data_IF_698004992011
#
_entry.id   IF_698004992011
#
_cell.length_a   1.000
_cell.length_b   1.000
_cell.length_c   1.000
_cell.angle_alpha   90.00
_cell.angle_beta   90.00
_cell.angle_gamma   90.00
#
_symmetry.space_group_name_H-M   'P 1'
#
loop_
_entity.id
_entity.type
_entity.pdbx_description
1 polymer ?
#
# COMPACT_ATOMS: atom_id res chain seq x y z
N UNK A 1 4.57 19.85 20.53
CA UNK A 1 5.91 18.38 20.13
C UNK A 1 7.52 19.02 20.77
N UNK A 2 8.07 18.60 21.39
CA UNK A 2 9.17 18.59 21.67
C UNK A 2 9.97 18.21 20.58
N UNK A 3 11.30 19.03 20.67
CA UNK A 3 12.04 19.25 19.99
C UNK A 3 12.76 17.85 19.89
N UNK A 4 13.48 17.51 18.59
CA UNK A 4 14.00 16.05 19.14
C UNK A 4 15.49 16.20 18.01
N UNK A 5 16.78 15.09 18.37
CA UNK A 5 17.70 15.03 17.47
C UNK A 5 17.90 14.15 17.33
N UNK A 6 18.15 13.05 16.22
CA UNK A 6 18.18 11.60 16.23
C UNK A 6 19.91 11.83 15.62
N UNK A 7 20.66 11.37 16.52
CA UNK A 7 22.14 11.04 16.66
C UNK A 7 22.83 9.49 16.37
N UNK A 8 23.76 9.37 15.50
CA UNK A 8 24.36 8.23 14.65
C UNK A 8 23.36 7.22 14.25
N UNK A 9 22.83 7.56 13.30
CA UNK A 9 21.51 7.12 12.39
C UNK A 9 22.47 7.07 11.04
N UNK A 10 22.55 5.76 10.38
CA UNK A 10 22.01 5.09 8.79
C UNK A 10 21.58 6.25 8.32
N UNK A 11 21.11 7.10 7.72
CA UNK A 11 20.25 7.55 7.08
C UNK A 11 20.41 6.97 5.58
N UNK A 12 18.71 6.71 5.09
CA UNK A 12 18.48 5.95 3.92
C UNK A 12 17.45 6.84 3.31
N UNK A 13 18.03 7.30 2.04
CA UNK A 13 17.29 8.36 1.58
C UNK A 13 17.84 8.55 -0.25
N UNK A 14 16.94 9.21 -1.19
CA UNK A 14 17.31 9.32 -2.40
C UNK A 14 18.64 8.45 -3.09
N UNK A 15 18.25 7.06 -2.97
CA UNK A 15 19.38 6.22 -3.70
C UNK A 15 21.01 5.74 -2.91
N UNK A 16 20.64 6.45 -1.55
CA UNK A 16 21.92 6.36 -0.74
C UNK A 16 21.62 5.97 0.55
N UNK A 17 22.48 5.81 1.22
CA UNK A 17 22.88 5.07 2.77
C UNK A 17 23.80 5.98 3.19
N UNK A 18 24.09 6.59 4.04
CA UNK A 18 25.06 7.53 4.63
C UNK A 18 24.74 7.89 6.21
N UNK A 19 26.45 7.84 6.85
CA UNK A 19 25.91 8.44 8.27
C UNK A 19 25.99 9.58 8.69
N UNK A 20 24.70 10.00 9.58
CA UNK A 20 24.31 11.32 10.22
C UNK A 20 23.79 11.09 11.23
N UNK A 21 23.01 12.70 11.34
CA UNK A 21 22.14 13.11 12.40
C UNK A 21 20.87 13.85 11.75
N UNK A 22 19.46 14.02 11.99
CA UNK A 22 18.81 14.57 11.65
C UNK A 22 17.72 15.01 13.09
N UNK A 23 17.97 16.57 12.84
CA UNK A 23 17.19 16.98 13.96
C UNK A 23 15.93 17.81 13.33
N UNK A 24 14.79 17.21 14.18
CA UNK A 24 12.97 18.02 14.15
C UNK A 24 13.05 18.62 14.90
N UNK A 25 11.73 19.72 14.74
CA UNK A 25 11.66 21.22 15.15
C UNK A 25 10.37 21.09 14.56
N UNK A 26 9.78 21.20 15.71
CA UNK A 26 7.77 21.04 16.00
C UNK A 26 7.47 19.52 15.08
N UNK A 27 7.10 19.97 13.73
CA UNK A 27 6.40 18.70 13.32
C UNK A 27 7.58 18.41 11.66
N UNK A 28 8.73 19.32 11.45
CA UNK A 28 9.37 19.50 10.21
C UNK A 28 10.42 18.86 10.65
N UNK A 29 11.71 18.20 9.68
CA UNK A 29 13.08 17.82 9.60
C UNK A 29 13.46 19.08 9.52
N UNK A 30 14.32 19.91 10.27
CA UNK A 30 15.01 20.99 10.30
C UNK A 30 16.06 21.27 10.24
N UNK A 31 17.20 20.30 10.28
CA UNK A 31 18.20 19.75 9.70
C UNK A 31 18.85 18.65 9.40
N UNK A 32 19.36 17.96 8.52
CA UNK A 32 20.66 16.45 8.22
C UNK A 32 21.83 16.81 7.99
N UNK A 33 22.59 16.49 9.22
CA UNK A 33 24.15 16.40 9.07
C UNK A 33 24.89 15.59 9.92
N UNK A 34 26.32 16.22 9.77
CA UNK A 34 27.00 15.00 10.95
C UNK A 34 27.54 15.81 11.91
N UNK A 35 27.21 15.43 12.99
CA UNK A 35 28.06 16.10 14.43
C UNK A 35 26.95 17.24 14.45
N UNK A 36 25.97 17.07 14.42
CA UNK A 36 24.77 18.12 15.13
C UNK A 36 24.74 18.17 17.06
N UNK A 37 24.85 19.12 17.13
CA UNK A 37 24.78 19.39 18.79
C UNK A 37 23.57 19.70 19.30
N UNK A 38 23.02 18.92 20.49
CA UNK A 38 21.85 19.16 20.69
C UNK A 38 22.30 20.30 21.20
N UNK A 39 20.67 21.19 21.33
CA UNK A 39 20.12 22.55 21.70
C UNK A 39 19.68 22.05 22.99
N UNK A 40 19.42 23.41 23.46
CA UNK A 40 19.12 23.40 25.40
C UNK A 40 17.40 23.11 24.94
N UNK A 41 17.04 21.94 25.93
CA UNK A 41 15.97 21.43 26.22
C UNK A 41 15.11 20.47 24.93
N UNK A 42 16.02 20.03 23.68
CA UNK A 42 16.19 19.03 22.72
C UNK A 42 16.33 17.81 23.28
N UNK A 43 15.27 16.96 23.11
CA UNK A 43 15.56 15.56 23.42
C UNK A 43 16.33 14.99 22.44
N UNK A 44 17.85 14.16 22.74
CA UNK A 44 18.61 13.58 22.03
C UNK A 44 17.80 12.15 22.33
N UNK A 45 17.60 11.56 20.87
CA UNK A 45 17.86 10.31 20.58
C UNK A 45 19.15 9.17 19.73
N UNK A 46 19.71 8.48 20.29
CA UNK A 46 20.79 7.79 20.13
C UNK A 46 20.25 6.57 19.04
N UNK A 47 20.72 7.13 17.78
CA UNK A 47 20.04 5.60 16.78
C UNK A 47 21.26 4.17 17.10
N UNK A 48 22.27 4.46 17.32
CA UNK A 48 23.22 3.72 17.86
C UNK A 48 23.64 2.89 16.28
N UNK A 49 23.71 3.74 15.09
CA UNK A 49 24.42 3.05 13.75
C UNK A 49 22.80 2.42 12.95
N UNK A 50 21.85 2.34 13.74
CA UNK A 50 20.21 1.83 12.80
C UNK A 50 20.23 2.39 12.02
N UNK A 51 19.12 1.97 11.37
CA UNK A 51 18.59 2.65 9.95
C UNK A 51 17.66 3.70 10.51
N UNK A 52 17.79 5.02 9.30
CA UNK A 52 16.74 5.95 9.58
C UNK A 52 15.83 6.20 8.61
N UNK A 53 14.82 5.86 8.09
CA UNK A 53 13.85 5.77 7.12
C UNK A 53 13.49 6.86 7.04
N UNK A 54 12.51 7.51 5.71
CA UNK A 54 11.18 8.25 5.93
C UNK A 54 10.41 7.21 6.29
N UNK A 55 8.87 7.69 6.38
CA UNK A 55 8.06 7.04 6.77
C UNK A 55 7.87 6.40 5.89
N UNK A 56 7.47 4.87 5.68
CA UNK A 56 6.61 4.28 4.36
C UNK A 56 5.55 4.94 3.70
N UNK A 57 5.09 5.16 2.45
CA UNK A 57 3.10 5.28 2.05
C UNK A 57 2.70 4.30 1.78
N UNK A 58 1.56 3.64 1.88
CA UNK A 58 1.09 2.82 1.56
C UNK A 58 0.05 3.49 0.71
N UNK A 59 -0.08 3.44 -0.25
CA UNK A 59 -1.55 3.66 -1.59
C UNK A 59 -2.38 2.31 -1.95
N UNK A 60 -2.28 1.76 -1.30
CA UNK A 60 -3.58 0.74 -1.48
C UNK A 60 -3.63 -0.27 0.13
N UNK A 61 -4.70 0.33 0.49
CA UNK A 61 -4.80 -0.43 2.06
C UNK A 61 -6.91 -0.05 1.55
N UNK A 62 -7.45 -1.24 2.67
CA UNK A 62 -8.53 -1.03 2.61
C UNK A 62 -9.27 -1.24 4.45
N UNK A 63 -9.20 -0.07 4.87
CA UNK A 63 -9.54 -0.03 6.41
C UNK A 63 -10.58 -0.46 6.46
N UNK A 64 -11.88 -0.49 5.85
CA UNK A 64 -13.57 -0.93 6.16
C UNK A 64 -14.47 0.10 6.38
N UNK A 65 -13.96 1.09 6.43
CA UNK A 65 -14.93 2.07 7.60
C UNK A 65 -14.87 3.71 6.17
N UNK A 66 -16.14 3.94 6.15
CA UNK A 66 -17.58 3.34 7.00
C UNK A 66 -18.46 2.11 6.53
N UNK A 67 -18.85 1.53 7.57
CA UNK A 67 -19.97 0.47 7.05
C UNK A 67 -19.62 -0.89 7.30
N UNK A 68 -18.13 -1.47 7.47
CA UNK A 68 -17.90 -2.68 7.54
C UNK A 68 -16.54 -2.90 8.85
N UNK A 69 -16.96 -1.56 10.05
CA UNK A 69 -15.74 -1.16 11.36
C UNK A 69 -15.99 -2.96 12.14
N UNK A 70 -16.49 -3.46 12.13
CA UNK A 70 -16.76 -4.92 12.82
C UNK A 70 -15.72 -5.87 12.29
N UNK A 71 -14.88 -5.26 10.85
CA UNK A 71 -13.67 -6.06 10.48
C UNK A 71 -12.24 -5.73 10.97
N UNK A 72 -12.68 -3.99 10.42
CA UNK A 72 -11.62 -3.30 10.80
C UNK A 72 -12.31 -1.33 10.96
N UNK A 73 -11.90 -0.60 11.41
CA UNK A 73 -11.79 0.65 11.57
C UNK A 73 -10.07 1.58 11.12
N UNK A 74 -10.55 2.89 10.51
CA UNK A 74 -9.63 4.00 10.37
C UNK A 74 -8.52 4.12 11.66
N UNK A 75 -9.26 3.90 12.58
CA UNK A 75 -8.14 4.47 13.93
C UNK A 75 -7.84 3.34 14.57
N UNK A 76 -7.72 1.88 14.27
CA UNK A 76 -7.38 0.19 14.68
C UNK A 76 -6.28 -0.01 13.47
N UNK A 77 -6.12 0.51 11.80
CA UNK A 77 -5.86 -0.15 10.91
C UNK A 77 -4.14 1.13 10.86
N UNK A 78 -4.71 2.39 11.23
CA UNK A 78 -4.03 3.13 11.28
C UNK A 78 -2.82 3.41 12.20
N UNK A 79 -3.38 2.57 13.49
CA UNK A 79 -2.37 2.28 14.83
C UNK A 79 -1.67 0.85 14.22
N UNK A 80 -2.04 0.08 13.20
CA UNK A 80 -1.30 -1.21 12.64
C UNK A 80 -0.36 -0.50 12.35
N UNK A 81 -0.42 0.48 11.11
CA UNK A 81 0.42 1.11 9.96
C UNK A 81 1.65 1.48 10.74
N UNK A 82 1.40 2.47 11.54
CA UNK A 82 2.26 3.11 12.53
C UNK A 82 3.32 2.11 13.14
N UNK A 83 2.61 0.97 13.68
CA UNK A 83 3.87 -0.12 14.32
C UNK A 83 4.62 -0.78 13.40
N UNK A 84 4.71 -0.83 12.09
CA UNK A 84 4.40 -1.36 11.13
C UNK A 84 5.51 -0.35 10.50
N UNK A 85 5.74 0.59 10.75
CA UNK A 85 7.08 1.84 9.91
C UNK A 85 6.03 2.05 8.87
N UNK A 86 4.46 2.40 8.85
CA UNK A 86 4.08 3.18 7.77
C UNK A 86 3.34 3.95 8.43
N UNK A 87 4.13 5.56 7.81
CA UNK A 87 3.55 7.08 8.21
C UNK A 87 2.06 7.24 7.59
N UNK A 88 2.19 7.24 6.53
CA UNK A 88 0.41 7.23 5.49
C UNK A 88 -0.02 6.47 4.84
N UNK A 89 -1.06 6.45 4.91
CA UNK A 89 -2.12 5.62 3.85
C UNK A 89 -2.33 6.03 3.04
N UNK A 90 -3.50 5.75 1.46
CA UNK A 90 -4.22 6.09 1.12
C UNK A 90 -5.35 4.90 0.96
N UNK A 91 -6.55 5.06 1.25
CA UNK A 91 -7.55 4.33 1.62
C UNK A 91 -8.52 3.87 0.42
N UNK A 92 -8.73 2.87 -0.19
CA UNK A 92 -9.56 2.36 -1.15
C UNK A 92 -11.10 3.07 -0.90
N UNK A 93 -11.94 3.32 -2.21
CA UNK A 93 -13.80 3.43 -1.76
C UNK A 93 -14.74 2.46 -1.93
N UNK A 94 -14.11 1.42 -1.96
CA UNK A 94 -15.18 0.01 -1.82
C UNK A 94 -15.56 -0.18 0.26
N UNK A 95 -16.33 0.93 0.42
CA UNK A 95 -16.72 0.89 1.66
C UNK A 95 -18.20 0.79 1.64
N UNK A 96 -19.43 1.15 2.73
CA UNK A 96 -20.68 1.10 2.32
C UNK A 96 -20.65 2.24 3.26
N UNK A 97 -21.24 3.44 2.77
CA UNK A 97 -21.34 3.42 1.22
C UNK A 97 -20.46 3.62 0.60
N UNK A 98 -20.21 3.31 -0.63
CA UNK A 98 -19.07 3.43 -1.46
C UNK A 98 -18.92 5.17 -1.53
N UNK A 99 -17.45 5.77 -2.30
CA UNK A 99 -17.13 7.22 -2.16
C UNK A 99 -17.35 7.22 -3.70
N UNK A 100 -18.34 7.97 -3.93
CA UNK A 100 -18.50 8.16 -5.50
C UNK A 100 -19.28 9.12 -6.06
N UNK A 101 -19.06 10.16 -4.79
CA UNK A 101 -19.04 11.88 -4.76
C UNK A 101 -18.11 12.80 -3.76
N UNK A 102 -18.01 14.05 -4.09
CA UNK A 102 -17.38 14.64 -2.90
C UNK A 102 -17.96 14.51 -1.77
N UNK A 103 -19.31 14.46 -1.54
CA UNK A 103 -19.66 14.63 -0.01
C UNK A 103 -19.24 13.11 0.52
N UNK A 104 -19.53 11.77 0.07
CA UNK A 104 -18.87 10.89 0.66
C UNK A 104 -17.46 10.75 1.40
N UNK A 105 -16.38 11.60 0.27
CA UNK A 105 -14.93 11.51 0.30
C UNK A 105 -14.37 12.41 1.37
N UNK A 106 -15.22 13.78 1.55
CA UNK A 106 -15.28 14.54 2.80
C UNK A 106 -15.84 13.86 4.47
N UNK A 107 -16.80 12.79 4.07
CA UNK A 107 -17.09 12.46 5.11
C UNK A 107 -15.95 11.05 5.88
N UNK A 108 -15.52 10.80 4.74
CA UNK A 108 -13.84 9.66 5.30
C UNK A 108 -12.83 10.92 5.46
N UNK A 109 -12.66 11.93 5.77
CA UNK A 109 -11.60 12.66 6.26
C UNK A 109 -12.20 13.50 7.14
N UNK A 110 -13.69 13.28 7.73
CA UNK A 110 -14.00 13.60 8.58
C UNK A 110 -13.86 12.63 9.96
N UNK A 111 -14.45 11.54 9.27
CA UNK A 111 -14.21 10.09 10.15
C UNK A 111 -12.53 10.29 10.58
N UNK A 112 -11.73 9.97 9.54
CA UNK A 112 -10.18 10.30 10.26
C UNK A 112 -9.67 10.92 10.84
N UNK A 113 -10.16 12.41 10.82
CA UNK A 113 -9.86 13.53 11.75
C UNK A 113 -9.54 13.15 13.03
N UNK A 114 -8.31 13.26 13.80
CA UNK A 114 -8.30 13.24 15.31
C UNK A 114 -8.28 11.96 15.48
N UNK A 115 -8.44 10.81 14.51
CA UNK A 115 -8.50 9.42 15.29
C UNK A 115 -7.12 8.65 14.59
N UNK A 116 -6.80 8.85 13.10
CA UNK A 116 -6.21 8.18 12.33
C UNK A 116 -4.88 8.54 13.15
N UNK A 117 -4.09 7.42 13.21
CA UNK A 117 -2.38 7.38 14.04
C UNK A 117 -1.52 8.24 12.68
N UNK A 118 -1.88 7.64 11.95
CA UNK A 118 -1.30 8.13 10.26
C UNK A 118 -1.48 9.12 9.69
N UNK A 119 -0.81 9.33 8.56
CA UNK A 119 -1.38 10.48 7.55
C UNK A 119 -2.41 10.09 6.78
N UNK A 120 -3.52 10.50 6.16
CA UNK A 120 -4.66 9.90 5.17
C UNK A 120 -4.90 10.36 3.59
N UNK A 121 -5.10 9.74 2.98
CA UNK A 121 -5.75 10.37 1.67
C UNK A 121 -6.97 8.78 1.35
N UNK A 122 -7.57 9.91 0.68
CA UNK A 122 -8.81 8.70 0.11
C UNK A 122 -9.17 8.62 -1.32
N UNK A 123 -8.94 7.60 -2.16
CA UNK A 123 -9.82 8.04 -3.13
C UNK A 123 -11.33 7.63 -3.55
N UNK A 124 -11.33 8.70 -4.61
CA UNK A 124 -12.50 8.35 -5.32
C UNK A 124 -12.83 7.22 -6.27
N UNK A 125 -13.71 6.83 -6.39
CA UNK A 125 -14.51 5.96 -6.66
C UNK A 125 -15.52 6.11 -7.59
N UNK A 126 -15.14 4.81 -8.94
CA UNK A 126 -15.80 4.82 -10.24
C UNK A 126 -16.71 4.33 -9.98
N UNK A 127 -18.15 4.15 -11.13
CA UNK A 127 -19.35 3.58 -11.22
C UNK A 127 -19.70 3.43 -12.78
N UNK A 128 -20.72 2.99 -12.92
CA UNK A 128 -20.96 3.16 -14.05
C UNK A 128 -22.34 4.02 -14.56
N UNK A 129 -22.30 4.83 -13.57
CA UNK A 129 -23.09 5.90 -12.87
C UNK A 129 -22.66 7.24 -12.76
N UNK A 130 -21.41 7.68 -12.37
CA UNK A 130 -21.05 8.64 -11.82
C UNK A 130 -19.95 9.13 -12.55
N UNK A 131 -20.41 9.54 -13.70
CA UNK A 131 -18.89 10.19 -14.82
C UNK A 131 -19.30 11.37 -14.38
N UNK A 132 -20.46 12.62 -14.31
CA UNK A 132 -20.25 13.84 -13.69
C UNK A 132 -19.34 14.10 -12.58
N UNK A 133 -19.73 12.91 -11.20
CA UNK A 133 -19.18 13.43 -10.17
C UNK A 133 -17.65 13.28 -10.47
N UNK A 134 -16.93 12.27 -11.54
CA UNK A 134 -15.71 12.33 -11.62
C UNK A 134 -15.06 13.38 -12.38
N UNK A 135 -15.97 13.80 -13.16
CA UNK A 135 -15.58 15.28 -14.06
C UNK A 135 -15.29 16.01 -12.74
N UNK A 136 -16.02 16.28 -11.74
CA UNK A 136 -15.97 17.24 -10.91
C UNK A 136 -15.14 16.74 -9.50
N UNK A 137 -14.00 16.25 -10.06
CA UNK A 137 -12.64 15.74 -8.87
C UNK A 137 -12.01 16.93 -9.06
N UNK A 138 -12.06 17.67 -7.45
CA UNK A 138 -11.21 18.68 -7.30
C UNK A 138 -9.79 17.64 -6.64
N UNK A 139 -8.59 17.96 -8.07
CA UNK A 139 -6.90 17.25 -8.05
C UNK A 139 -6.72 17.01 -6.85
N UNK A 140 -6.96 18.57 -5.92
CA UNK A 140 -6.01 18.28 -4.64
C UNK A 140 -6.62 17.68 -3.74
N UNK A 141 -8.32 17.28 -3.72
CA UNK A 141 -8.55 16.74 -2.79
C UNK A 141 -8.49 14.74 -2.35
N UNK A 142 -7.96 14.78 -3.60
CA UNK A 142 -7.87 12.95 -3.38
C UNK A 142 -6.54 12.45 -4.33
N UNK A 143 -5.70 11.03 -3.97
CA UNK A 143 -4.52 10.92 -4.33
C UNK A 143 -4.95 10.58 -5.57
N UNK A 144 -6.28 9.97 -6.77
CA UNK A 144 -6.75 9.50 -7.77
C UNK A 144 -8.01 8.99 -7.63
N UNK A 145 -8.46 8.59 -8.83
CA UNK A 145 -9.97 8.02 -9.51
C UNK A 145 -9.68 6.25 -9.53
N UNK A 146 -10.45 5.44 -8.21
CA UNK A 146 -10.26 4.60 -8.13
C UNK A 146 -11.23 3.54 -9.62
N UNK A 147 -10.81 3.03 -10.31
CA UNK A 147 -11.61 2.14 -11.24
C UNK A 147 -11.35 0.83 -10.93
N UNK A 148 -12.55 -0.14 -10.47
CA UNK A 148 -12.77 -1.76 -10.88
C UNK A 148 -13.13 -2.14 -12.09
N UNK A 149 -11.73 -2.38 -12.72
CA UNK A 149 -12.15 -3.35 -14.18
C UNK A 149 -12.76 -4.54 -13.83
N UNK A 150 -12.75 -5.43 -12.76
CA UNK A 150 -13.29 -6.39 -12.22
C UNK A 150 -13.49 -6.63 -11.04
N UNK A 151 -13.90 -7.63 -10.50
CA UNK A 151 -13.43 -8.46 -9.04
C UNK A 151 -14.28 -7.56 -7.69
N UNK A 152 -15.31 -6.69 -7.96
CA UNK A 152 -15.98 -5.53 -7.12
C UNK A 152 -16.90 -6.10 -6.25
N UNK A 153 -16.46 -5.42 -5.05
CA UNK A 153 -18.05 -5.40 -4.18
C UNK A 153 -19.20 -4.30 -4.30
N UNK A 154 -20.20 -4.63 -4.43
CA UNK A 154 -21.58 -3.25 -4.56
C UNK A 154 -21.28 -2.54 -6.12
N UNK A 155 -21.62 -2.05 -6.11
CA UNK A 155 -22.16 -1.25 -7.33
C UNK A 155 -20.64 -0.24 -8.06
N UNK A 156 -19.70 -0.87 -8.05
CA UNK A 156 -18.73 -0.16 -8.19
C UNK A 156 -17.73 -1.00 -9.44
N UNK A 157 -18.03 -1.90 -9.88
CA UNK A 157 -17.64 -2.54 -11.46
C UNK A 157 -17.95 -1.46 -12.55
N UNK A 158 -16.96 -1.07 -12.89
CA UNK A 158 -17.06 -0.58 -14.17
C UNK A 158 -16.53 -1.31 -15.88
N UNK A 159 -17.98 -1.45 -15.94
CA UNK A 159 -18.13 -3.02 -17.28
C UNK A 159 -18.68 -1.95 -18.75
N UNK A 160 -19.41 -0.64 -18.35
CA UNK A 160 -19.53 -0.18 -19.24
C UNK A 160 -18.77 0.41 -20.13
N UNK A 161 -18.50 -0.19 -21.62
CA UNK A 161 -17.10 0.31 -22.53
C UNK A 161 -17.47 2.05 -23.01
N UNK A 162 -18.36 2.51 -22.83
CA UNK A 162 -18.61 4.18 -23.24
C UNK A 162 -18.45 4.86 -21.77
N UNK A 163 -19.22 4.07 -20.64
CA UNK A 163 -18.59 4.73 -19.66
C UNK A 163 -17.03 5.24 -19.08
N UNK A 164 -16.59 3.52 -19.16
CA UNK A 164 -15.11 3.57 -19.37
C UNK A 164 -14.24 4.61 -19.92
N UNK A 165 -14.60 4.22 -21.57
CA UNK A 165 -14.06 5.22 -22.46
C UNK A 165 -13.66 6.72 -21.86
N UNK A 166 -14.78 6.95 -21.38
CA UNK A 166 -15.54 8.38 -21.10
C UNK A 166 -14.28 8.68 -19.51
N UNK A 167 -14.67 7.58 -18.38
CA UNK A 167 -13.48 7.97 -17.56
C UNK A 167 -12.21 8.32 -17.67
N UNK A 168 -11.67 7.49 -18.85
CA UNK A 168 -10.36 7.92 -18.92
C UNK A 168 -10.05 8.78 -20.02
N UNK A 169 -10.79 9.39 -20.45
CA UNK A 169 -10.71 10.42 -21.35
C UNK A 169 -10.76 11.77 -20.24
N UNK A 170 -11.46 11.85 -19.40
CA UNK A 170 -12.38 13.24 -19.16
C UNK A 170 -11.82 12.88 -17.29
N UNK A 171 -11.09 12.19 -16.74
CA UNK A 171 -10.60 11.93 -15.60
C UNK A 171 -9.08 13.28 -15.17
N UNK A 172 -9.66 14.45 -14.13
CA UNK A 172 -8.11 14.95 -14.04
C UNK A 172 -7.32 14.70 -12.87
N UNK A 173 -7.73 13.14 -12.52
CA UNK A 173 -6.57 12.93 -11.51
C UNK A 173 -5.65 11.66 -11.84
N UNK A 174 -4.85 10.60 -11.67
CA UNK A 174 -4.19 9.91 -12.02
C UNK A 174 -5.69 8.80 -11.86
N UNK A 175 -5.33 7.77 -12.67
CA UNK A 175 -6.44 6.26 -12.94
C UNK A 175 -5.69 5.42 -12.23
N UNK A 176 -6.04 4.70 -10.56
CA UNK A 176 -5.65 3.93 -10.51
C UNK A 176 -6.84 2.41 -10.56
N UNK A 177 -6.22 1.42 -11.11
CA UNK A 177 -7.73 0.03 -11.80
C UNK A 177 -6.99 -1.33 -11.18
N UNK A 178 -8.03 -2.02 -10.98
CA UNK A 178 -7.60 -3.09 -10.66
C UNK A 178 -8.30 -4.12 -11.73
N UNK A 179 -7.63 -4.48 -12.19
CA UNK A 179 -7.33 -5.32 -13.70
C UNK A 179 -7.74 -7.13 -13.08
N UNK A 180 -8.96 -7.37 -13.07
CA UNK A 180 -9.05 -8.79 -13.55
C UNK A 180 -10.62 -9.17 -14.83
N UNK A 181 -10.98 -10.18 -15.78
CA UNK A 181 -11.74 -10.12 -16.48
C UNK A 181 -13.00 -11.00 -15.87
N UNK A 182 -13.65 -10.20 -14.87
CA UNK A 182 -15.25 -11.22 -14.49
C UNK A 182 -15.77 -11.85 -14.90
N UNK A 183 -15.77 -11.71 -16.28
CA UNK A 183 -16.63 -12.98 -17.53
C UNK A 183 -16.03 -14.38 -17.50
N UNK A 184 -14.48 -14.36 -17.65
CA UNK A 184 -13.75 -15.37 -17.69
C UNK A 184 -13.46 -16.03 -16.03
N UNK A 185 -13.74 -15.20 -15.47
CA UNK A 185 -13.27 -16.29 -13.80
C UNK A 185 -14.94 -16.85 -13.62
N UNK A 186 -16.24 -16.11 -14.20
CA UNK A 186 -16.78 -16.76 -13.21
C UNK A 186 -17.77 -17.71 -14.09
N UNK A 187 -16.64 -17.96 -15.52
CA UNK A 187 -16.85 -19.04 -16.21
C UNK A 187 -15.88 -20.20 -15.67
N UNK A 188 -14.59 -20.15 -15.34
CA UNK A 188 -13.81 -20.74 -14.64
C UNK A 188 -14.47 -21.66 -13.15
N UNK A 189 -14.91 -20.55 -12.40
CA UNK A 189 -15.54 -20.71 -11.00
C UNK A 189 -16.52 -21.11 -11.10
N UNK A 190 -17.42 -21.35 -12.29
CA UNK A 190 -18.94 -22.42 -12.77
C UNK A 190 -18.10 -23.79 -12.42
N UNK A 191 -16.91 -23.74 -13.37
CA UNK A 191 -16.69 -25.26 -13.32
C UNK A 191 -15.92 -25.84 -12.37
N UNK A 192 -15.17 -25.16 -11.59
CA UNK A 192 -15.00 -25.46 -10.23
C UNK A 192 -16.29 -25.92 -9.08
N UNK A 193 -17.23 -24.96 -9.46
CA UNK A 193 -18.20 -25.46 -8.33
C UNK A 193 -19.00 -26.53 -8.82
N UNK A 194 -18.89 -26.72 -9.99
CA UNK A 194 -19.56 -28.27 -10.79
C UNK A 194 -18.86 -29.19 -10.20
N UNK A 195 -17.79 -29.18 -10.10
CA UNK A 195 -16.82 -30.10 -9.37
C UNK A 195 -16.73 -30.53 -8.10
N UNK A 196 -16.56 -29.58 -7.22
CA UNK A 196 -16.42 -29.35 -5.66
C UNK A 196 -17.63 -28.94 -4.83
N UNK A 197 -18.48 -28.56 -5.57
CA UNK A 197 -19.71 -27.78 -4.98
C UNK A 197 -19.08 -26.05 -4.54
N UNK A 198 -19.92 -25.87 -2.69
CA UNK A 198 -19.03 -24.21 -2.38
C UNK A 198 -18.05 -24.63 -1.78
N UNK A 199 -17.46 -25.52 -1.69
CA UNK A 199 -16.30 -26.16 -0.91
C UNK A 199 -14.83 -26.24 -1.46
N UNK A 200 -14.44 -25.88 -3.01
CA UNK A 200 -13.70 -25.77 -3.50
C UNK A 200 -11.76 -25.65 -2.59
N UNK A 201 -11.50 -26.53 -2.67
CA UNK A 201 -9.70 -26.01 -2.28
C UNK A 201 -9.15 -24.90 -2.54
N UNK A 202 -8.23 -24.40 -1.42
CA UNK A 202 -8.09 -23.25 -1.68
C UNK A 202 -6.51 -22.71 -2.45
N UNK A 203 -5.87 -24.23 -2.80
CA UNK A 203 -5.14 -23.78 -3.88
C UNK A 203 -5.53 -23.56 -5.39
N UNK A 204 -6.84 -23.70 -5.63
CA UNK A 204 -7.68 -23.89 -7.04
C UNK A 204 -7.81 -22.55 -7.05
N UNK A 205 -7.82 -21.79 -6.31
CA UNK A 205 -8.06 -19.63 -6.15
C UNK A 205 -7.08 -19.12 -7.68
N UNK A 206 -5.70 -19.78 -7.59
CA UNK A 206 -5.06 -19.21 -8.98
C UNK A 206 -5.46 -19.86 -10.04
N UNK A 207 -5.83 -21.05 -10.30
CA UNK A 207 -6.95 -21.04 -11.20
C UNK A 207 -7.98 -20.42 -11.77
N UNK A 208 -8.73 -20.54 -10.80
CA UNK A 208 -10.02 -19.58 -10.85
C UNK A 208 -9.53 -18.02 -10.96
N UNK A 209 -8.81 -17.45 -10.45
CA UNK A 209 -8.55 -16.07 -10.70
C UNK A 209 -7.01 -16.23 -11.39
N UNK A 210 -7.48 -16.43 -13.23
CA UNK A 210 -6.02 -16.99 -14.12
C UNK A 210 -5.36 -15.54 -14.54
N UNK A 211 -4.50 -16.34 -14.86
CA UNK A 211 -3.87 -15.14 -16.02
C UNK A 211 -4.07 -14.10 -16.43
N UNK A 212 -4.46 -15.15 -17.63
CA UNK A 212 -5.41 -14.33 -18.44
C UNK A 212 -6.26 -13.50 -17.96
N UNK A 213 -7.13 -13.38 -17.10
CA UNK A 213 -8.12 -12.86 -16.78
C UNK A 213 -7.52 -11.42 -16.20
N UNK A 214 -6.33 -11.31 -15.72
CA UNK A 214 -5.38 -10.36 -15.22
C UNK A 214 -4.79 -9.92 -16.61
N UNK A 215 -4.10 -10.55 -17.36
CA UNK A 215 -3.61 -9.64 -18.49
C UNK A 215 -4.68 -9.37 -19.37
N UNK A 216 -5.72 -9.81 -19.92
CA UNK A 216 -6.76 -9.31 -20.24
C UNK A 216 -7.56 -7.72 -20.18
N UNK A 217 -7.76 -7.46 -18.35
CA UNK A 217 -8.08 -6.84 -18.43
C UNK A 217 -7.40 -5.43 -18.30
N UNK A 218 -5.80 -5.82 -17.89
CA UNK A 218 -4.44 -4.82 -18.26
C UNK A 218 -4.21 -4.43 -19.06
N UNK A 219 -4.36 -5.07 -20.57
CA UNK A 219 -4.24 -5.24 -21.76
C UNK A 219 -5.44 -3.58 -22.50
N UNK A 220 -6.65 -4.21 -21.65
CA UNK A 220 -7.80 -2.92 -21.73
C UNK A 220 -7.57 -1.55 -21.10
N UNK A 221 -7.09 -1.61 -19.93
CA UNK A 221 -6.24 -0.46 -19.06
C UNK A 221 -5.76 0.14 -19.85
N UNK A 222 -4.17 -0.89 -20.33
CA UNK A 222 -3.36 0.12 -20.99
C UNK A 222 -3.74 0.74 -22.39
N UNK A 223 -4.88 -0.05 -23.15
CA UNK A 223 -5.41 0.34 -24.39
C UNK A 223 -6.55 2.18 -24.47
N UNK A 224 -6.62 2.32 -23.04
CA UNK A 224 -7.57 3.30 -23.05
C UNK A 224 -6.64 4.43 -22.50
N UNK A 225 -5.30 3.93 -21.60
CA UNK A 225 -4.69 5.18 -20.98
C UNK A 225 -3.94 5.46 -22.04
N UNK A 226 -3.77 4.52 -23.23
CA UNK A 226 -2.73 5.28 -24.63
C UNK A 226 -3.21 6.28 -25.54
N UNK A 227 -4.84 5.70 -25.34
CA UNK A 227 -6.08 6.49 -26.31
C UNK A 227 -6.04 8.40 -25.89
N UNK A 228 -6.15 7.71 -24.28
CA UNK A 228 -6.74 9.18 -23.74
C UNK A 228 -5.33 10.13 -23.06
N UNK A 229 -4.22 9.55 -23.07
CA UNK A 229 -2.94 9.93 -23.06
C UNK A 229 -3.29 10.38 -21.38
N UNK A 230 -4.01 9.50 -20.43
CA UNK A 230 -4.54 9.42 -19.25
C UNK A 230 -3.08 9.03 -18.50
N UNK A 231 -2.88 9.39 -16.61
CA UNK A 231 -2.04 9.28 -15.90
C UNK A 231 -2.72 7.42 -15.85
N UNK A 232 -2.24 6.33 -15.47
CA UNK A 232 -2.48 5.17 -15.23
C UNK A 232 -1.29 4.63 -13.97
N UNK A 233 -2.19 4.25 -13.10
CA UNK A 233 -1.15 2.82 -12.17
C UNK A 233 -1.98 2.03 -12.02
N UNK A 234 -1.66 0.59 -12.30
CA UNK A 234 -2.07 -0.37 -12.37
C UNK A 234 -1.49 -1.31 -11.25
N UNK A 235 -2.62 -1.36 -10.49
CA UNK A 235 -2.32 -2.01 -8.89
C UNK A 235 -2.08 -3.53 -8.97
N UNK A 236 -1.44 -3.92 -8.32
CA UNK A 236 -1.49 -5.15 -7.42
C UNK A 236 -0.60 -6.39 -8.95
N UNK A 237 -0.12 -6.21 -9.53
CA UNK A 237 0.42 -7.18 -10.28
C UNK A 237 1.00 -8.53 -9.74
N UNK A 238 -0.08 -9.61 -10.31
CA UNK A 238 0.73 -10.96 -9.69
C UNK A 238 1.02 -11.63 -10.68
N UNK A 239 1.55 -11.32 -11.44
CA UNK A 239 1.73 -12.72 -12.79
C UNK A 239 3.00 -11.99 -13.58
N UNK A 240 3.92 -12.89 -13.82
CA UNK A 240 4.99 -12.58 -14.86
C UNK A 240 4.99 -12.13 -16.44
N UNK A 241 3.65 -12.96 -17.07
CA UNK A 241 3.45 -12.47 -18.05
C UNK A 241 2.92 -10.86 -18.05
N UNK A 242 2.32 -10.81 -17.19
CA UNK A 242 1.87 -8.79 -17.29
C UNK A 242 3.91 -7.92 -17.40
N UNK A 243 4.60 -8.52 -16.98
CA UNK A 243 5.61 -7.66 -16.77
C UNK A 243 6.32 -6.81 -17.79
N UNK A 244 6.29 -8.30 -18.85
CA UNK A 244 6.58 -7.02 -20.80
C UNK A 244 5.81 -5.77 -20.90
N UNK A 245 4.39 -5.41 -20.52
CA UNK A 245 3.38 -4.43 -20.36
C UNK A 245 4.06 -3.00 -19.91
N UNK A 246 5.30 -2.92 -18.94
CA UNK A 246 5.02 -1.91 -18.07
C UNK A 246 6.81 -1.96 -18.65
N UNK A 247 6.68 -0.18 -18.87
CA UNK A 247 8.42 -0.31 -19.25
C UNK A 247 9.20 -0.09 -17.83
N UNK A 248 10.44 -0.01 -18.08
CA UNK A 248 11.43 -0.28 -17.20
C UNK A 248 12.08 1.35 -16.67
N UNK A 249 12.42 1.31 -15.93
CA UNK A 249 13.25 3.10 -15.87
C UNK A 249 12.33 3.32 -14.69
N UNK A 250 13.31 4.62 -13.95
CA UNK A 250 12.45 5.66 -12.62
C UNK A 250 10.92 6.20 -13.19
N UNK A 251 10.71 6.42 -12.49
CA UNK A 251 9.20 7.30 -12.26
C UNK A 251 9.50 8.02 -13.01
N UNK A 252 10.24 9.05 -12.68
CA UNK A 252 10.83 10.35 -12.77
C UNK A 252 12.14 10.35 -13.38
N UNK A 253 12.54 10.93 -14.86
CA UNK A 253 13.63 10.67 -15.57
C UNK A 253 14.25 12.13 -15.49
N UNK A 254 15.44 11.88 -15.84
CA UNK A 254 16.29 12.66 -15.29
C UNK A 254 16.20 14.08 -16.21
N UNK A 255 15.44 13.77 -17.44
CA UNK A 255 14.60 15.02 -18.25
C UNK A 255 13.64 15.83 -17.31
N UNK A 256 13.01 15.04 -15.85
CA UNK A 256 12.09 15.75 -15.19
C UNK A 256 10.60 15.15 -15.76
N UNK A 257 10.59 14.64 -16.62
CA UNK A 257 9.55 14.23 -17.53
C UNK A 257 8.82 12.21 -16.59
N UNK A 258 7.66 12.54 -16.33
CA UNK A 258 6.91 10.96 -15.36
C UNK A 258 6.66 9.86 -16.55
N UNK A 259 6.93 8.74 -15.97
CA UNK A 259 6.18 7.60 -16.84
C UNK A 259 4.67 8.18 -16.58
N UNK A 260 3.66 7.92 -17.73
CA UNK A 260 2.04 7.83 -17.64
C UNK A 260 1.71 6.79 -17.13
N UNK A 261 2.14 5.82 -17.57
CA UNK A 261 1.72 4.62 -17.23
C UNK A 261 2.91 3.52 -15.98
N UNK A 262 2.07 3.38 -15.09
CA UNK A 262 2.68 3.12 -14.08
C UNK A 262 2.57 1.46 -13.34
N UNK A 263 2.92 0.87 -12.78
CA UNK A 263 2.51 -0.49 -12.40
C UNK A 263 3.61 -0.82 -10.37
N UNK A 264 2.36 -1.52 -9.54
CA UNK A 264 2.85 -1.54 -8.58
C UNK A 264 2.59 -3.13 -8.27
N UNK A 265 3.17 -3.59 -7.22
CA UNK A 265 2.77 -5.06 -6.80
C UNK A 265 3.16 -4.85 -5.36
N UNK A 266 2.46 -6.40 -4.60
CA UNK A 266 1.99 -6.03 -2.92
C UNK A 266 2.64 -6.82 -2.43
N UNK A 267 3.12 -7.03 -1.09
CA UNK A 267 4.03 -7.48 -0.29
C UNK A 267 4.02 -9.21 -0.43
N UNK A 268 2.82 -9.29 -0.12
CA UNK A 268 1.93 -10.90 -0.45
C UNK A 268 2.55 -11.32 -1.27
N UNK A 269 3.01 -11.13 -2.57
CA UNK A 269 3.18 -11.61 -3.62
C UNK A 269 4.87 -11.94 -3.76
N UNK A 270 5.29 -11.40 -3.11
CA UNK A 270 7.04 -11.04 -2.91
C UNK A 270 7.40 -12.34 -1.77
N UNK A 271 6.85 -12.46 -0.99
CA UNK A 271 6.49 -13.04 0.16
C UNK A 271 5.96 -15.05 0.36
N UNK A 272 4.64 -15.06 -0.29
CA UNK A 272 3.83 -16.25 -0.63
C UNK A 272 3.91 -16.58 -2.03
N UNK A 273 3.93 -18.03 -2.57
CA UNK A 273 3.28 -18.21 -3.95
C UNK A 273 2.06 -19.51 -3.76
N UNK A 274 1.90 -20.26 -4.64
CA UNK A 274 0.95 -21.46 -4.88
C UNK A 274 1.10 -22.53 -3.85
N UNK A 275 2.00 -22.83 -3.38
CA UNK A 275 2.78 -23.83 -2.17
C UNK A 275 2.13 -23.72 -0.42
N UNK A 276 1.80 -22.63 -0.90
CA UNK A 276 1.83 -21.88 0.56
C UNK A 276 0.06 -22.18 1.22
N UNK A 277 -0.74 -22.23 -0.02
CA UNK A 277 -2.41 -22.20 0.30
C UNK A 277 -2.46 -23.94 0.45
N UNK A 278 -1.89 -24.64 0.72
CA UNK A 278 -1.67 -26.20 1.58
C UNK A 278 -2.02 -25.78 3.07
N UNK A 279 -1.03 -24.75 3.68
CA UNK A 279 -0.87 -24.43 4.81
C UNK A 279 -1.41 -23.40 5.27
N UNK A 280 -1.68 -21.76 4.45
CA UNK A 280 -2.55 -21.09 4.82
C UNK A 280 -4.51 -21.11 4.56
N UNK A 281 -4.68 -21.92 3.36
CA UNK A 281 -6.19 -21.84 2.71
C UNK A 281 -6.41 -20.29 2.52
N UNK A 282 -7.47 -20.20 3.00
CA UNK A 282 -8.04 -18.98 2.64
C UNK A 282 -7.55 -17.52 3.33
N UNK A 283 -6.71 -17.79 4.28
CA UNK A 283 -5.74 -16.59 4.71
C UNK A 283 -5.14 -16.03 3.84
N UNK A 284 -4.57 -16.58 2.78
CA UNK A 284 -4.01 -15.77 1.36
C UNK A 284 -4.93 -15.81 0.76
N UNK A 285 -5.99 -16.22 0.47
CA UNK A 285 -7.06 -15.79 -0.10
C UNK A 285 -7.05 -14.61 -0.81
N UNK A 286 -6.66 -13.87 -2.06
CA UNK A 286 -6.74 -12.25 -2.46
C UNK A 286 -6.80 -12.22 -3.74
N UNK A 287 -7.46 -10.87 -4.03
CA UNK A 287 -7.70 -10.58 -5.67
C UNK A 287 -6.70 -9.79 -5.86
N UNK A 288 -6.27 -9.77 -7.39
CA UNK A 288 -5.33 -11.31 -7.82
C UNK A 288 -5.17 -12.22 -7.33
N UNK A 289 -4.83 -13.79 -7.27
CA UNK A 289 -4.65 -14.24 -6.73
C UNK A 289 -2.99 -14.61 -6.67
N UNK A 290 -2.84 -14.97 -5.41
CA UNK A 290 -1.19 -15.25 -5.44
C UNK A 290 -0.74 -16.27 -6.63
N UNK A 291 0.08 -16.20 -6.99
CA UNK A 291 0.61 -17.30 -8.40
C UNK A 291 1.55 -18.45 -7.95
N UNK A 292 2.47 -18.69 -8.75
CA UNK A 292 3.36 -19.69 -8.85
C UNK A 292 4.57 -19.20 -8.14
N UNK A 293 6.04 -19.94 -7.35
CA UNK A 293 7.11 -19.10 -7.11
C UNK A 293 7.63 -18.99 -8.17
N UNK A 294 7.52 -19.03 -9.88
CA UNK A 294 8.46 -18.40 -10.78
C UNK A 294 7.82 -17.12 -10.98
N UNK A 295 6.52 -16.83 -10.40
CA UNK A 295 5.55 -15.21 -10.92
C UNK A 295 6.21 -14.45 -9.77
N UNK A 296 6.27 -15.13 -8.65
CA UNK A 296 6.93 -14.55 -7.45
C UNK A 296 8.65 -14.08 -7.55
N UNK A 297 9.44 -15.19 -7.96
CA UNK A 297 10.78 -14.42 -8.67
C UNK A 297 10.66 -13.87 -9.67
N UNK A 298 9.89 -13.71 -10.61
CA UNK A 298 9.72 -12.79 -11.92
C UNK A 298 9.21 -10.77 -11.16
N UNK A 299 8.41 -11.45 -10.18
CA UNK A 299 7.77 -10.12 -9.86
C UNK A 299 8.48 -9.09 -8.70
N UNK A 300 9.90 -9.94 -7.97
CA UNK A 300 10.69 -9.63 -7.08
C UNK A 300 11.76 -8.92 -7.97
N UNK A 301 12.34 -9.62 -8.86
CA UNK A 301 12.87 -8.92 -10.33
C UNK A 301 13.02 -7.74 -10.68
N UNK A 302 11.14 -7.52 -11.23
CA UNK A 302 11.17 -6.72 -11.87
C UNK A 302 10.69 -5.77 -10.94
N UNK A 303 10.97 -5.70 -9.21
CA UNK A 303 10.61 -4.58 -8.68
C UNK A 303 12.04 -3.93 -8.50
N UNK A 304 13.07 -4.60 -8.32
CA UNK A 304 14.37 -4.78 -8.47
C UNK A 304 15.04 -3.60 -10.11
N UNK A 305 14.13 -4.17 -10.56
CA UNK A 305 14.47 -3.96 -11.87
C UNK A 305 14.24 -2.39 -12.88
N UNK A 306 13.04 -1.82 -11.98
CA UNK A 306 12.80 -0.52 -12.23
C UNK A 306 11.70 -0.97 -13.07
N UNK A 307 11.15 -1.95 -13.32
CA UNK A 307 9.82 -2.22 -14.08
C UNK A 307 8.69 -1.88 -13.31
N UNK A 308 8.43 -2.51 -12.30
CA UNK A 308 7.33 -2.17 -11.20
C UNK A 308 7.89 -1.39 -10.08
N UNK A 309 6.58 -0.02 -9.98
CA UNK A 309 7.36 1.21 -9.77
C UNK A 309 7.34 1.56 -8.13
N UNK A 310 6.27 0.91 -7.71
CA UNK A 310 5.97 0.86 -6.33
C UNK A 310 5.51 -0.52 -5.52
N UNK A 311 5.71 -0.29 -4.16
CA UNK A 311 5.54 -1.78 -3.25
C UNK A 311 4.31 -1.31 -2.11
N UNK A 312 3.45 -1.65 -2.32
CA UNK A 312 2.38 -1.62 -1.44
C UNK A 312 1.54 -2.34 -0.81
N UNK A 313 0.63 -2.56 0.02
CA UNK A 313 -0.19 -3.72 0.98
C UNK A 313 -0.85 -4.69 0.18
N UNK A 314 -2.02 -4.05 -0.45
CA UNK A 314 -3.45 -4.24 -0.71
C UNK A 314 -4.28 -4.62 1.21
N UNK A 315 -3.15 -3.98 1.90
CA UNK A 315 -4.38 -4.28 3.39
C UNK A 315 -5.98 -4.70 3.38
N UNK A 316 -6.00 -5.67 3.07
CA UNK A 316 -8.08 -5.70 3.14
C UNK A 316 -8.48 -7.22 4.44
N UNK A 317 -8.23 -6.41 5.51
CA UNK A 317 -8.60 -6.84 6.50
C UNK A 317 -10.69 -7.46 6.41
N UNK A 318 -9.92 -9.01 7.22
CA UNK A 318 -11.39 -9.82 6.93
C UNK A 318 -11.31 -10.24 8.62
N UNK A 319 -12.35 -10.74 9.83
CA UNK A 319 -12.41 -11.65 10.60
C UNK A 319 -11.72 -12.89 10.23
N UNK A 320 -11.39 -13.19 11.32
CA UNK A 320 -11.09 -15.06 11.74
C UNK A 320 -12.19 -15.94 10.93
N UNK A 321 -13.31 -15.82 11.08
CA UNK A 321 -14.87 -16.69 10.93
C UNK A 321 -14.85 -16.10 9.44
N UNK A 322 -14.61 -14.88 8.94
CA UNK A 322 -15.19 -14.78 7.84
C UNK A 322 -13.90 -15.92 6.91
N UNK A 323 -13.11 -15.90 6.71
CA UNK A 323 -11.77 -16.51 6.15
C UNK A 323 -11.77 -18.13 6.28
N UNK A 324 -12.67 -18.20 7.46
CA UNK A 324 -12.57 -19.83 7.82
C UNK A 324 -14.06 -20.63 7.14
N UNK A 325 -14.96 -19.56 5.94
CA UNK A 325 -16.06 -19.95 5.32
C UNK A 325 -15.76 -20.83 4.51
N UNK A 326 -16.15 -22.11 3.78
CA UNK A 326 -16.20 -22.74 2.64
C UNK A 326 -15.98 -21.76 1.48
N UNK A 327 -15.08 -21.86 0.22
CA UNK A 327 -14.26 -21.00 -0.53
C UNK A 327 -15.17 -20.14 -1.37
N UNK A 328 -16.44 -20.38 -1.38
CA UNK A 328 -17.02 -19.27 -1.93
C UNK A 328 -17.68 -18.09 -1.38
N UNK A 329 -18.10 -18.79 0.10
CA UNK A 329 -17.68 -17.32 1.31
C UNK A 329 -17.14 -16.89 2.00
N UNK A 330 -15.76 -17.34 1.92
CA UNK A 330 -14.74 -16.71 2.40
C UNK A 330 -13.85 -15.68 1.47
N UNK A 331 -13.93 -14.12 2.44
CA UNK A 331 -13.86 -12.89 1.52
C UNK A 331 -12.43 -13.01 0.88
N UNK A 332 -11.73 -12.33 -0.12
CA UNK A 332 -10.64 -12.15 -0.43
C UNK A 332 -10.23 -10.71 0.04
N UNK A 333 -8.45 -10.77 0.58
CA UNK A 333 -8.19 -9.95 1.48
C UNK A 333 -7.05 -10.45 2.60
N UNK A 334 -6.11 -9.80 3.06
CA UNK A 334 -5.59 -10.20 3.91
C UNK A 334 -4.64 -8.66 4.37
N UNK A 335 -4.36 -8.89 6.12
CA UNK A 335 -4.49 -8.06 6.99
C UNK A 335 -2.27 -8.16 6.94
N UNK A 336 -2.26 -6.86 6.43
CA UNK A 336 -0.34 -6.67 5.94
C UNK A 336 0.19 -5.83 6.47
N UNK A 337 -0.71 -4.73 6.57
CA UNK A 337 0.21 -3.05 7.02
C UNK A 337 1.06 -2.99 8.53
N UNK A 338 0.82 -4.19 9.52
CA UNK A 338 1.55 -3.87 10.61
C UNK A 338 3.12 -4.61 10.22
N UNK A 339 2.92 -5.41 9.07
CA UNK A 339 4.37 -6.29 8.93
C UNK A 339 5.20 -6.33 7.63
N UNK A 340 4.26 -5.13 6.93
CA UNK A 340 5.10 -5.20 5.32
C UNK A 340 6.00 -4.63 5.22
N UNK A 341 6.66 -3.19 5.78
CA UNK A 341 8.01 -2.87 5.87
C UNK A 341 8.98 -4.25 6.62
N UNK A 342 8.66 -4.85 7.33
CA UNK A 342 9.85 -6.08 8.00
C UNK A 342 9.82 -7.22 6.86
N UNK A 343 8.58 -7.64 6.46
CA UNK A 343 8.25 -8.57 5.49
C UNK A 343 9.34 -8.01 3.81
N UNK A 344 8.98 -6.50 3.63
CA UNK A 344 10.34 -6.11 2.39
C UNK A 344 11.49 -6.18 2.59
N UNK A 345 11.89 -5.75 4.20
CA UNK A 345 13.39 -6.08 4.88
C UNK A 345 13.98 -7.47 4.47
N UNK A 346 12.67 -8.39 4.84
CA UNK A 346 13.35 -9.63 4.06
C UNK A 346 14.32 -9.96 2.96
N UNK A 347 13.32 -9.10 2.03
CA UNK A 347 14.40 -9.26 0.77
C UNK A 347 15.21 -8.41 0.25
N UNK A 348 15.69 -7.30 0.96
CA UNK A 348 16.79 -6.93 1.09
C UNK A 348 17.87 -7.89 2.05
N UNK A 349 17.56 -8.60 2.94
CA UNK A 349 18.26 -9.91 3.92
C UNK A 349 18.38 -10.67 3.07
N UNK A 350 17.90 -10.98 1.86
CA UNK A 350 18.28 -12.20 0.95
C UNK A 350 18.96 -11.54 -0.31
N UNK A 351 19.03 -10.43 -0.40
CA UNK A 351 20.18 -9.97 -1.62
C UNK A 351 18.97 -9.32 -2.75
N UNK A 352 17.68 -9.48 -2.53
CA UNK A 352 16.98 -9.35 -3.95
C UNK A 352 16.94 -7.92 -4.64
N UNK A 353 17.20 -6.87 -3.48
CA UNK A 353 17.75 -5.42 -3.60
C UNK A 353 18.18 -4.72 -2.61
N UNK A 354 18.59 -3.37 -2.44
CA UNK A 354 19.09 -2.63 -1.21
C UNK A 354 18.26 -2.31 -0.02
N UNK A 355 18.34 -1.47 0.74
CA UNK A 355 17.83 -0.87 1.82
C UNK A 355 17.15 0.52 0.97
N UNK A 356 18.27 1.24 0.22
CA UNK A 356 18.07 2.52 -0.30
C UNK A 356 16.88 2.43 -1.91
N UNK A 357 16.96 0.92 -2.12
CA UNK A 357 15.41 0.67 -3.34
C UNK A 357 14.44 0.82 -3.03
N UNK A 358 14.60 -0.05 -1.45
CA UNK A 358 13.13 -0.56 -1.17
C UNK A 358 12.90 0.82 -0.61
N UNK A 359 12.99 1.87 0.12
CA UNK A 359 12.84 3.26 0.70
C UNK A 359 12.43 3.84 -0.75
N UNK A 360 13.15 3.68 -1.66
CA UNK A 360 12.63 4.43 -3.14
C UNK A 360 11.17 3.75 -3.67
N UNK A 361 10.67 2.44 -3.69
CA UNK A 361 9.55 1.55 -3.97
C UNK A 361 8.68 2.00 -2.74
N UNK A 362 8.69 1.85 -1.65
CA UNK A 362 8.16 2.55 -0.40
C UNK A 362 7.49 3.48 -0.03
N UNK A 363 8.56 4.75 0.15
CA UNK A 363 8.16 6.03 0.07
C UNK A 363 8.51 7.19 -0.92
N UNK A 364 9.27 7.03 -1.73
CA UNK A 364 9.78 8.14 -2.88
C UNK A 364 8.58 7.78 -3.87
N UNK A 365 8.64 6.70 -4.27
CA UNK A 365 7.36 6.48 -5.63
C UNK A 365 6.22 6.86 -5.16
N UNK A 366 5.87 6.24 -4.56
CA UNK A 366 4.14 6.55 -3.86
C UNK A 366 4.10 8.41 -4.04
N UNK A 367 4.89 8.85 -2.94
CA UNK A 367 5.35 10.21 -2.77
C UNK A 367 4.85 10.88 -4.21
N UNK A 368 6.09 10.14 -4.86
CA UNK A 368 5.71 11.24 -6.33
C UNK A 368 5.14 10.63 -7.45
N UNK A 369 4.27 9.52 -7.18
CA UNK A 369 3.27 9.25 -8.20
C UNK A 369 2.26 9.88 -7.84
N UNK A 370 1.42 9.94 -6.43
CA UNK A 370 0.45 10.60 -6.24
C UNK A 370 0.43 12.47 -5.81
N UNK A 371 1.93 12.53 -6.18
CA UNK A 371 1.91 14.06 -5.60
C UNK A 371 1.62 14.38 -4.67
N UNK A 372 1.87 13.94 -3.37
CA UNK A 372 2.04 14.35 -2.13
C UNK A 372 3.36 15.08 -1.59
N UNK A 373 2.91 15.88 -0.86
CA UNK A 373 3.15 17.08 -0.86
C UNK A 373 4.21 17.24 0.45
N UNK A 374 5.30 17.56 0.74
CA UNK A 374 6.37 17.54 1.72
C UNK A 374 6.41 16.06 2.18
N UNK A 375 6.55 14.96 1.94
CA UNK A 375 6.27 14.01 2.02
C UNK A 375 7.08 12.95 1.66
N UNK A 376 7.69 11.35 2.37
CA UNK A 376 8.59 10.00 1.88
C UNK A 376 9.82 10.68 1.68
N UNK A 377 10.34 11.67 2.13
CA UNK A 377 11.51 11.55 2.22
C UNK A 377 12.37 12.73 3.31
N UNK A 378 13.73 12.15 3.23
CA UNK A 378 14.39 12.71 4.38
C UNK A 378 14.81 14.34 3.69
N UNK A 379 13.90 15.23 3.59
CA UNK A 379 14.47 16.39 3.20
C UNK A 379 14.61 17.47 4.80
N UNK A 380 15.40 18.42 4.58
CA UNK A 380 14.83 20.00 5.50
C UNK A 380 13.75 20.42 4.71
N UNK A 381 12.53 20.97 5.67
CA UNK A 381 11.73 21.44 5.60
C UNK A 381 10.19 20.34 5.35
N UNK A 382 10.73 19.08 5.14
CA UNK A 382 9.44 18.06 5.31
C UNK A 382 9.27 17.64 6.22
N UNK A 383 8.01 16.99 6.41
CA UNK A 383 7.11 16.83 7.95
C UNK A 383 8.40 15.36 8.57
N UNK A 384 8.50 15.37 9.19
CA UNK A 384 8.74 14.34 9.93
C UNK A 384 8.61 13.28 10.26
N UNK A 385 8.37 12.49 9.56
CA UNK A 385 7.84 10.98 9.38
C UNK A 385 8.83 9.92 9.15
N UNK A 386 9.47 9.46 9.78
CA UNK A 386 10.57 8.79 10.39
C UNK A 386 10.10 7.71 10.71
N UNK A 387 11.08 6.57 10.52
CA UNK A 387 11.07 4.98 10.72
C UNK A 387 12.17 5.05 11.19
N UNK A 388 12.87 4.31 12.47
CA UNK A 388 13.88 3.55 12.75
C UNK A 388 13.79 1.99 12.92
N UNK A 389 15.05 1.43 11.99
CA UNK A 389 14.82 0.12 11.93
C UNK A 389 16.11 -0.49 12.78
N UNK A 390 15.49 -1.79 13.54
CA UNK A 390 16.79 -2.35 14.33
C UNK A 390 16.73 -3.52 13.58
N UNK A 391 18.25 -4.37 13.44
CA UNK A 391 18.41 -5.66 12.52
C UNK A 391 18.29 -6.41 13.74
N UNK A 392 17.59 -6.86 15.10
CA UNK A 392 17.04 -7.61 15.84
C UNK A 392 16.21 -8.46 15.12
N UNK A 393 15.86 -10.02 15.28
CA UNK A 393 15.29 -10.80 14.75
C UNK A 393 13.65 -11.14 15.93
N UNK A 394 12.76 -10.95 15.12
CA UNK A 394 11.55 -11.64 16.24
C UNK A 394 10.52 -12.49 15.55
N UNK A 395 9.77 -13.09 16.08
CA UNK A 395 8.36 -13.70 15.74
C UNK A 395 7.31 -13.29 15.66
N UNK A 396 6.81 -13.22 14.91
CA UNK A 396 5.44 -12.61 14.65
C UNK A 396 4.38 -13.52 15.40
N UNK A 397 3.41 -13.19 16.69
CA UNK A 397 2.54 -14.04 17.36
C UNK A 397 0.88 -12.81 17.00
N UNK A 398 0.34 -13.95 17.25
CA UNK A 398 -1.24 -13.23 17.22
C UNK A 398 -1.16 -12.64 18.34
N UNK A 399 -0.57 -12.52 19.46
CA UNK A 399 -0.72 -11.60 20.12
C UNK A 399 -0.30 -10.23 20.44
N UNK A 400 0.39 -10.54 19.24
CA UNK A 400 1.08 -9.03 18.55
C UNK A 400 0.51 -8.44 17.67
N UNK A 401 -0.67 -8.75 16.96
CA UNK A 401 -1.62 -8.33 15.71
C UNK A 401 -2.46 -7.26 16.77
N UNK A 402 -1.99 -6.08 15.84
CA UNK A 402 -2.64 -4.88 16.17
C UNK A 402 -4.04 -4.57 15.44
N UNK A 403 -4.02 -4.82 14.19
CA UNK A 403 -5.36 -5.09 13.33
C UNK A 403 -6.22 -5.95 14.31
N UNK A 404 -7.59 -4.61 14.09
CA UNK A 404 -8.77 -5.24 14.69
C UNK A 404 -9.26 -6.54 14.59
N UNK A 405 -8.94 -7.34 12.87
CA UNK A 405 -9.44 -8.45 12.60
C UNK A 405 -8.49 -9.78 13.65
N UNK A 406 -7.52 -8.92 14.63
CA UNK A 406 -6.59 -10.32 15.41
C UNK A 406 -5.96 -11.06 14.57
N UNK A 407 -5.96 -11.21 13.65
CA UNK A 407 -5.03 -12.19 13.00
C UNK A 407 -3.37 -11.50 11.89
N UNK A 408 -2.96 -12.41 10.89
CA UNK A 408 -1.91 -11.96 10.38
C UNK A 408 -1.54 -13.38 9.19
N UNK A 409 -1.00 -13.42 8.24
CA UNK A 409 -0.60 -14.47 6.96
C UNK A 409 0.66 -14.91 7.72
N UNK A 410 1.45 -14.20 8.56
CA UNK A 410 2.47 -13.63 8.93
C UNK A 410 2.91 -14.87 10.26
N UNK A 411 2.12 -14.84 11.05
CA UNK A 411 1.68 -15.88 12.27
C UNK A 411 2.80 -16.95 12.18
N UNK A 412 3.77 -16.84 13.60
CA UNK A 412 4.61 -17.86 13.54
C UNK A 412 6.02 -17.68 12.67
N UNK A 413 5.99 -16.43 11.64
CA UNK A 413 7.23 -16.43 11.02
C UNK A 413 8.18 -15.25 11.91
N UNK A 414 9.18 -15.49 11.81
CA UNK A 414 10.59 -14.85 12.39
C UNK A 414 10.97 -13.89 11.29
N UNK A 415 11.04 -12.74 11.35
CA UNK A 415 11.76 -11.72 10.92
C UNK A 415 12.89 -11.31 10.87
N UNK A 416 13.79 -10.86 10.26
CA UNK A 416 15.61 -10.50 10.80
C UNK A 416 15.67 -9.11 11.20
N UNK A 417 14.16 -8.34 10.59
CA UNK A 417 14.57 -6.78 11.47
C UNK A 417 13.17 -5.97 12.05
N UNK A 418 13.07 -5.35 12.93
CA UNK A 418 11.83 -5.12 13.88
C UNK A 418 11.95 -3.09 13.42
N UNK A 419 10.97 -2.93 13.89
CA UNK A 419 10.81 -1.74 14.11
C UNK A 419 10.52 -1.05 15.15
N UNK A 420 11.74 -0.01 15.31
CA UNK A 420 12.29 0.44 16.41
C UNK A 420 11.56 1.76 16.98
N UNK A 421 11.31 2.65 16.21
CA UNK A 421 10.17 3.37 16.68
C UNK A 421 9.82 4.33 14.86
N UNK A 422 8.51 5.00 15.42
CA UNK A 422 7.76 5.50 14.15
C UNK A 422 7.72 6.57 14.47
N UNK A 423 7.67 7.94 14.28
CA UNK A 423 7.59 9.49 14.20
C UNK A 423 6.20 9.67 13.51
N UNK A 424 5.33 10.30 13.33
CA UNK A 424 4.83 11.05 12.89
C UNK A 424 4.41 12.37 13.01
N UNK A 425 4.15 13.13 11.83
CA UNK A 425 4.26 15.01 11.97
C UNK A 425 5.34 14.97 13.25
N UNK A 426 6.27 14.62 13.47
CA UNK A 426 7.77 14.54 14.61
C UNK A 426 6.91 14.00 16.12
N UNK A 427 5.90 13.66 15.84
CA UNK A 427 5.39 12.97 17.50
C UNK A 427 5.62 11.37 17.43
N UNK A 428 6.34 11.20 18.35
CA UNK A 428 6.42 9.27 18.18
C UNK A 428 5.36 8.72 18.91
N UNK A 429 4.93 7.62 17.61
CA UNK A 429 3.42 7.34 17.60
C UNK A 429 3.75 5.53 18.01
N UNK A 430 4.88 4.83 17.80
CA UNK A 430 5.75 3.87 18.55
C UNK A 430 6.69 3.70 18.59
N UNK A 431 7.10 3.44 19.65
CA UNK A 431 8.19 3.19 20.38
C UNK A 431 8.95 1.57 20.11
N UNK A 432 8.47 0.57 19.57
CA UNK A 432 9.43 -0.65 19.46
C UNK A 432 8.24 -1.67 20.25
N UNK A 433 7.66 -1.05 21.18
CA UNK A 433 6.69 -2.45 22.42
C UNK A 433 5.12 -1.78 22.30
N UNK A 434 4.94 -0.26 21.83
CA UNK A 434 3.09 -0.22 22.27
C UNK A 434 3.54 1.60 21.50
N UNK A 435 1.87 1.39 21.06
CA UNK A 435 1.39 3.08 20.87
C UNK A 435 1.89 3.79 21.85
N UNK A 436 2.33 4.71 21.52
CA UNK A 436 2.98 5.53 22.84
C UNK A 436 2.35 7.57 22.40
N UNK A 437 2.25 8.62 23.10
CA UNK A 437 1.87 9.54 22.35
C UNK A 437 0.28 10.14 21.99
N UNK A 438 0.61 11.30 21.55
CA UNK A 438 -0.73 11.96 20.81
C UNK A 438 -0.71 11.85 19.58
N UNK A 439 0.17 11.26 18.93
CA UNK A 439 0.61 11.19 17.24
C UNK A 439 -0.88 11.11 16.33
N UNK A 440 -1.10 12.38 15.78
CA UNK A 440 -2.21 12.09 14.64
C UNK A 440 -1.81 12.24 13.81
N UNK A 441 -2.28 11.47 12.49
CA UNK A 441 -2.16 11.62 11.08
C UNK A 441 -2.96 13.38 11.39
N UNK A 442 -2.46 13.73 9.47
CA UNK A 442 -2.73 14.39 9.11
C UNK A 442 -3.61 14.29 7.72
N UNK A 443 -4.75 14.58 6.84
CA UNK A 443 -5.38 15.08 5.88
C UNK A 443 -3.91 15.08 4.76
N UNK A 444 -3.49 14.06 4.04
CA UNK A 444 -2.31 14.08 2.57
C UNK A 444 -2.80 15.35 2.08
N UNK A 445 -1.89 16.23 1.46
CA UNK A 445 -2.33 17.42 0.06
C UNK A 445 -1.59 16.88 -0.52
N UNK A 446 -2.03 17.01 -2.10
CA UNK A 446 -1.33 16.82 -3.49
C UNK A 446 -0.92 18.41 -4.48
N UNK A 447 0.13 17.90 -4.64
CA UNK A 447 0.85 19.17 -5.09
C UNK A 447 0.30 19.72 -6.73
N UNK A 448 -0.63 19.51 -7.41
CA UNK A 448 -1.68 19.36 -8.35
C UNK A 448 -2.28 21.00 -8.71
#
# INVERSE_FOLDING_TARGET
MADFLIVNARLVNEGREFEGDLRVTGDRISAIGSGLSARNGETVVDAAGRRLLPGMIDDQVHFREPGMEYKADIASESAAAVAGGLTSFMDMPNTSPPTLNNAALEDKYARAAGRARANYGFYFGASNDNLADVQGIDPKATPGLKVFMGASTGNMLVDNPETLDGIFRDTPVPIITHCEDTPMIDAILAQYRAKYGDDIPAECHPDIRSREACMKSTLLALSLARKHDTRLHVLHISTADELALFERGPLVRPDGSRKRITAETCIHFLRFDRADYARLGHQIKCNPAIKDAADRAAITRALADDVLDVLATDHAPHTWEEKHNPYVRAPSGLPLVQYALTAALECVHEGSFGTAHLVQKFAHAPAQLFDVKERGFLREGYFADLVLVDDTPFTVRREDVLSKCGWSPFEGTTFRSRIASTWVNGALAWDGKALVGDARGRRLEFDR
#
